data_IF_574186008730
#
_entry.id   IF_574186008730
#
_cell.length_a   1.000
_cell.length_b   1.000
_cell.length_c   1.000
_cell.angle_alpha   90.00
_cell.angle_beta   90.00
_cell.angle_gamma   90.00
#
_symmetry.space_group_name_H-M   'P 1'
#
loop_
_entity.id
_entity.type
_entity.pdbx_description
1 polymer ?
#
# COMPACT_ATOMS: atom_id res chain seq x y z
N UNK A 1 -22.94 20.86 -88.46
CA UNK A 1 -23.65 19.51 -87.89
C UNK A 1 -22.40 19.21 -87.06
N UNK A 2 -23.21 18.63 -85.82
CA UNK A 2 -22.19 18.17 -84.53
C UNK A 2 -21.87 16.85 -85.00
N UNK A 3 -20.18 16.09 -85.27
CA UNK A 3 -20.01 14.88 -85.14
C UNK A 3 -19.12 14.97 -83.68
N UNK A 4 -19.76 14.35 -82.30
CA UNK A 4 -19.13 14.40 -81.41
C UNK A 4 -18.67 13.11 -81.21
N UNK A 5 -17.10 12.86 -81.56
CA UNK A 5 -16.21 11.68 -81.53
C UNK A 5 -16.61 11.04 -80.01
N UNK A 6 -16.25 9.80 -80.15
CA UNK A 6 -16.41 8.67 -78.55
C UNK A 6 -15.28 9.27 -77.76
N UNK A 7 -15.36 10.42 -76.98
CA UNK A 7 -14.32 10.33 -75.66
C UNK A 7 -14.02 8.47 -75.17
N UNK A 8 -12.69 8.42 -75.66
CA UNK A 8 -12.48 7.25 -75.06
C UNK A 8 -11.59 7.27 -73.60
N UNK A 9 -12.73 6.80 -72.76
CA UNK A 9 -12.63 6.89 -71.20
C UNK A 9 -11.42 5.79 -70.76
N UNK A 10 -10.45 6.26 -70.79
CA UNK A 10 -9.29 5.55 -70.19
C UNK A 10 -9.57 5.07 -68.89
N UNK A 11 -9.88 3.78 -68.67
CA UNK A 11 -10.24 3.88 -67.36
C UNK A 11 -8.96 3.03 -66.45
N UNK A 12 -7.66 4.10 -66.50
CA UNK A 12 -6.70 3.27 -65.84
C UNK A 12 -7.10 2.78 -64.31
N UNK A 13 -7.07 1.82 -64.35
CA UNK A 13 -7.17 0.88 -62.95
C UNK A 13 -5.36 0.46 -62.44
N UNK A 14 -4.51 1.67 -61.47
CA UNK A 14 -3.67 1.55 -61.02
C UNK A 14 -3.67 0.62 -59.99
N UNK A 15 -3.45 -0.69 -60.23
CA UNK A 15 -3.40 -1.93 -59.19
C UNK A 15 -1.64 -1.61 -58.48
N UNK A 16 -2.04 -0.83 -57.37
CA UNK A 16 -0.90 -0.55 -56.65
C UNK A 16 -0.84 -1.97 -55.39
N UNK A 17 -0.13 -2.88 -55.83
CA UNK A 17 -0.01 -3.87 -54.85
C UNK A 17 0.81 -3.09 -54.27
N UNK A 18 0.18 -3.66 -52.70
CA UNK A 18 0.25 -3.13 -51.92
C UNK A 18 1.44 -4.64 -50.57
N UNK A 19 2.30 -4.79 -51.44
CA UNK A 19 3.31 -5.68 -50.95
C UNK A 19 4.62 -5.16 -50.29
N UNK A 20 4.53 -4.16 -50.05
CA UNK A 20 5.64 -3.21 -49.33
C UNK A 20 5.48 -2.84 -47.83
N UNK A 21 4.09 -3.21 -47.23
CA UNK A 21 3.67 -2.84 -46.01
C UNK A 21 3.49 -4.39 -45.49
N UNK A 22 4.20 -5.73 -45.53
CA UNK A 22 4.02 -6.98 -45.09
C UNK A 22 5.28 -6.55 -44.00
N UNK A 23 6.39 -6.03 -44.09
CA UNK A 23 7.74 -6.27 -43.37
C UNK A 23 7.41 -5.40 -41.52
N UNK A 24 6.60 -4.38 -41.94
CA UNK A 24 6.82 -3.77 -40.26
C UNK A 24 5.53 -3.25 -39.57
N UNK A 25 4.72 -4.56 -39.58
CA UNK A 25 3.41 -4.99 -38.59
C UNK A 25 3.60 -5.50 -37.06
N UNK A 26 4.85 -4.93 -36.34
CA UNK A 26 5.16 -5.34 -35.47
C UNK A 26 5.30 -4.72 -34.17
N UNK A 27 4.18 -2.87 -34.31
CA UNK A 27 4.40 -2.21 -33.20
C UNK A 27 2.50 -1.45 -33.95
N UNK A 28 2.27 -1.66 -32.07
CA UNK A 28 0.88 -0.22 -32.81
C UNK A 28 0.61 0.63 -33.04
N UNK A 29 1.55 1.54 -34.26
CA UNK A 29 1.26 2.67 -35.01
C UNK A 29 0.68 2.48 -35.83
N UNK A 30 -0.92 3.08 -35.88
CA UNK A 30 -1.50 3.56 -37.19
C UNK A 30 -0.51 4.43 -38.13
N UNK A 31 -0.48 2.89 -39.15
CA UNK A 31 0.30 4.42 -40.07
C UNK A 31 -0.32 5.30 -41.13
N UNK A 32 -0.43 6.39 -41.60
CA UNK A 32 -0.92 6.70 -42.57
C UNK A 32 0.10 7.09 -43.69
N UNK A 33 -0.38 6.41 -44.59
CA UNK A 33 -0.23 6.11 -45.87
C UNK A 33 -0.74 7.87 -46.32
N UNK A 34 -0.15 8.56 -47.35
CA UNK A 34 -0.25 9.85 -47.99
C UNK A 34 -0.47 9.42 -49.49
N UNK A 35 -1.44 9.16 -50.18
CA UNK A 35 -1.33 8.75 -51.61
C UNK A 35 -1.55 10.13 -52.33
N UNK A 36 -0.52 10.59 -52.83
CA UNK A 36 -0.89 11.83 -54.22
C UNK A 36 -1.75 11.73 -54.62
N UNK A 37 -2.58 12.55 -54.80
CA UNK A 37 -3.87 11.94 -56.70
C UNK A 37 -3.62 12.70 -57.63
N UNK A 38 -3.33 12.55 -58.41
CA UNK A 38 -3.22 13.64 -59.79
C UNK A 38 -4.28 14.47 -60.25
N UNK A 39 -3.86 15.89 -60.26
CA UNK A 39 -5.16 16.67 -61.06
C UNK A 39 -5.60 15.79 -62.43
N UNK A 40 -7.00 15.15 -61.96
CA UNK A 40 -7.99 14.54 -63.22
C UNK A 40 -8.73 13.19 -62.47
N UNK A 41 -7.79 12.67 -61.69
CA UNK A 41 -8.49 11.65 -61.09
C UNK A 41 -10.04 11.63 -60.31
N UNK A 42 -10.95 11.39 -61.46
CA UNK A 42 -12.39 11.31 -61.15
C UNK A 42 -12.67 10.59 -59.74
N UNK A 43 -11.99 9.19 -59.74
CA UNK A 43 -12.51 8.19 -58.55
C UNK A 43 -11.42 7.47 -58.37
N UNK A 44 -11.62 7.19 -56.96
CA UNK A 44 -10.79 6.28 -56.42
C UNK A 44 -10.74 5.31 -55.95
N UNK A 45 -10.86 3.87 -56.74
CA UNK A 45 -11.28 2.63 -55.50
C UNK A 45 -9.78 1.93 -55.18
N UNK A 46 -10.60 1.54 -53.59
CA UNK A 46 -9.77 0.87 -52.83
C UNK A 46 -10.41 -0.35 -52.35
N UNK A 47 -9.61 -1.40 -53.37
CA UNK A 47 -9.40 -2.83 -53.57
C UNK A 47 -9.25 -3.63 -52.12
N UNK A 48 -9.87 -4.10 -51.13
CA UNK A 48 -9.53 -4.39 -50.21
C UNK A 48 -9.16 -6.11 -50.77
N UNK A 49 -8.21 -6.53 -50.11
CA UNK A 49 -8.50 -8.07 -50.63
C UNK A 49 -9.52 -8.68 -49.75
N UNK A 50 -10.11 -9.93 -50.01
CA UNK A 50 -11.22 -10.33 -49.73
C UNK A 50 -10.74 -11.08 -48.50
N UNK A 51 -9.33 -11.30 -48.30
CA UNK A 51 -8.71 -12.04 -47.59
C UNK A 51 -8.58 -11.58 -46.42
N UNK A 52 -7.81 -10.23 -46.36
CA UNK A 52 -7.96 -9.09 -45.28
C UNK A 52 -9.40 -9.27 -44.85
N UNK A 53 -10.23 -8.63 -45.27
CA UNK A 53 -11.88 -8.33 -44.87
C UNK A 53 -11.92 -9.59 -44.21
N UNK A 54 -11.91 -10.99 -44.46
CA UNK A 54 -12.52 -12.24 -43.72
C UNK A 54 -11.32 -12.18 -42.52
N UNK A 55 -9.72 -11.90 -42.53
CA UNK A 55 -9.45 -11.95 -41.28
C UNK A 55 -10.10 -11.22 -40.32
N UNK A 56 -10.24 -9.46 -40.72
CA UNK A 56 -10.16 -8.59 -39.78
C UNK A 56 -12.05 -9.26 -39.10
N UNK A 57 -12.85 -9.59 -39.67
CA UNK A 57 -13.81 -10.11 -39.32
C UNK A 57 -13.56 -11.20 -38.69
N UNK A 58 -13.26 -12.21 -38.98
CA UNK A 58 -12.68 -13.46 -38.03
C UNK A 58 -12.36 -12.77 -36.11
N UNK A 59 -11.13 -11.78 -36.92
CA UNK A 59 -10.20 -11.16 -35.49
C UNK A 59 -12.23 -10.42 -34.29
N UNK A 60 -12.32 -9.78 -34.98
CA UNK A 60 -13.70 -8.98 -34.38
C UNK A 60 -14.72 -10.14 -33.85
N UNK A 61 -15.07 -11.10 -34.24
CA UNK A 61 -16.09 -12.31 -33.85
C UNK A 61 -15.36 -12.88 -32.74
N UNK A 62 -13.89 -13.57 -32.56
CA UNK A 62 -13.38 -13.87 -31.47
C UNK A 62 -13.35 -12.35 -30.44
N UNK A 63 -13.11 -11.45 -30.87
CA UNK A 63 -13.16 -10.67 -29.82
C UNK A 63 -14.54 -10.27 -28.96
N UNK A 64 -15.53 -10.61 -29.94
CA UNK A 64 -16.81 -10.04 -29.22
C UNK A 64 -17.54 -11.43 -28.59
N UNK A 65 -16.39 -12.44 -29.24
CA UNK A 65 -17.40 -13.79 -27.82
C UNK A 65 -16.08 -13.75 -26.67
N UNK A 66 -14.99 -13.04 -26.76
CA UNK A 66 -14.03 -12.71 -25.47
C UNK A 66 -14.74 -11.68 -24.18
N UNK A 67 -15.01 -10.72 -25.37
CA UNK A 67 -16.16 -9.61 -24.23
C UNK A 67 -16.94 -10.46 -23.72
N UNK A 68 -17.92 -11.11 -24.53
CA UNK A 68 -19.26 -12.03 -23.78
C UNK A 68 -18.71 -12.86 -22.95
N UNK A 69 -18.12 -13.70 -23.11
CA UNK A 69 -17.24 -14.54 -21.91
C UNK A 69 -16.82 -13.58 -20.58
N UNK A 70 -16.44 -12.51 -20.89
CA UNK A 70 -16.01 -11.60 -19.35
C UNK A 70 -16.97 -10.89 -18.97
N UNK A 71 -17.93 -10.43 -19.47
CA UNK A 71 -18.90 -9.74 -19.46
C UNK A 71 -19.73 -11.30 -18.17
N UNK A 72 -20.11 -11.92 -18.62
CA UNK A 72 -20.66 -13.42 -17.39
C UNK A 72 -19.74 -13.44 -16.76
N UNK A 73 -18.67 -13.39 -16.43
CA UNK A 73 -17.49 -13.47 -15.11
C UNK A 73 -17.54 -12.69 -14.07
N UNK A 74 -17.86 -11.40 -14.89
CA UNK A 74 -18.76 -10.26 -14.27
C UNK A 74 -19.76 -10.19 -13.08
N UNK A 75 -20.55 -10.55 -14.43
CA UNK A 75 -21.83 -11.18 -13.70
C UNK A 75 -21.83 -11.76 -12.68
N UNK A 76 -21.20 -12.94 -12.77
CA UNK A 76 -21.01 -14.09 -11.82
C UNK A 76 -20.02 -13.55 -10.26
N UNK A 77 -19.27 -12.78 -10.66
CA UNK A 77 -18.49 -12.03 -9.70
C UNK A 77 -19.11 -11.34 -8.62
N UNK A 78 -20.25 -10.45 -9.03
CA UNK A 78 -21.29 -9.48 -8.68
C UNK A 78 -22.29 -10.44 -8.02
N UNK A 79 -22.82 -11.41 -8.54
CA UNK A 79 -23.57 -12.66 -7.91
C UNK A 79 -23.28 -12.47 -6.41
N UNK A 80 -21.94 -13.35 -6.37
CA UNK A 80 -21.44 -13.49 -5.34
C UNK A 80 -20.49 -12.71 -4.45
N UNK A 81 -20.51 -11.59 -4.71
CA UNK A 81 -20.39 -10.54 -3.93
C UNK A 81 -21.69 -9.82 -3.09
N UNK A 82 -23.20 -9.74 -3.71
CA UNK A 82 -24.14 -9.40 -3.29
C UNK A 82 -24.48 -10.66 -2.41
N UNK A 83 -24.57 -12.05 -2.35
CA UNK A 83 -24.39 -13.16 -1.49
C UNK A 83 -23.41 -13.54 -0.09
N UNK A 84 -22.41 -12.90 -0.41
CA UNK A 84 -21.20 -12.74 0.44
C UNK A 84 -21.81 -11.18 1.24
N UNK A 85 -22.41 -10.01 0.65
CA UNK A 85 -23.26 -9.10 1.31
C UNK A 85 -24.12 -9.52 1.85
N UNK A 86 -24.84 -10.32 1.79
CA UNK A 86 -26.56 -10.77 2.53
C UNK A 86 -26.24 -11.54 3.95
N UNK A 87 -24.91 -12.29 4.01
CA UNK A 87 -24.70 -13.09 5.12
C UNK A 87 -23.62 -12.32 5.84
N UNK A 88 -23.01 -11.57 5.49
CA UNK A 88 -22.56 -9.94 6.42
C UNK A 88 -23.54 -9.62 7.38
N UNK A 89 -24.75 -9.08 6.60
CA UNK A 89 -25.63 -8.67 7.49
C UNK A 89 -26.52 -9.62 8.30
N UNK A 90 -26.60 -10.73 7.85
CA UNK A 90 -27.23 -11.67 8.66
C UNK A 90 -26.37 -12.12 10.16
N UNK A 91 -25.10 -12.37 10.03
CA UNK A 91 -23.70 -12.21 10.49
C UNK A 91 -23.95 -11.37 11.93
N UNK A 92 -24.18 -10.04 11.51
CA UNK A 92 -24.20 -8.76 12.17
C UNK A 92 -25.08 -8.16 12.66
N UNK A 93 -26.50 -8.85 12.37
CA UNK A 93 -27.81 -9.17 12.65
C UNK A 93 -27.52 -10.08 14.14
N UNK A 94 -27.38 -11.18 14.06
CA UNK A 94 -27.25 -12.65 14.79
C UNK A 94 -25.85 -12.18 16.17
N UNK A 95 -24.81 -11.10 15.75
CA UNK A 95 -23.94 -10.89 16.71
C UNK A 95 -24.68 -9.70 17.78
N UNK A 96 -25.56 -8.90 17.03
CA UNK A 96 -26.15 -7.79 17.72
C UNK A 96 -27.22 -8.80 18.75
N UNK A 97 -27.95 -9.62 18.37
CA UNK A 97 -28.38 -10.61 19.67
C UNK A 97 -27.84 -11.13 20.36
N UNK A 98 -26.71 -12.02 20.26
CA UNK A 98 -26.34 -12.30 20.94
C UNK A 98 -25.64 -11.58 22.37
N UNK A 99 -25.41 -10.07 21.57
CA UNK A 99 -25.17 -9.14 22.74
C UNK A 99 -26.00 -8.65 23.27
N UNK A 100 -27.25 -8.43 23.20
CA UNK A 100 -28.64 -7.95 23.23
C UNK A 100 -29.30 -8.90 24.49
N UNK A 101 -28.99 -9.78 24.66
CA UNK A 101 -29.29 -10.78 25.31
C UNK A 101 -29.17 -10.29 26.81
N UNK A 102 -29.40 -10.22 27.67
CA UNK A 102 -29.18 -9.91 29.11
C UNK A 102 -28.69 -10.82 30.23
N UNK A 103 -27.69 -10.28 30.04
CA UNK A 103 -27.09 -11.63 31.13
C UNK A 103 -28.10 -11.42 32.32
N UNK A 104 -28.83 -12.31 32.69
CA UNK A 104 -29.27 -12.99 33.82
C UNK A 104 -28.64 -13.77 34.51
N UNK A 105 -28.80 -12.74 35.96
CA UNK A 105 -27.83 -13.41 36.97
C UNK A 105 -26.79 -13.14 37.59
N UNK A 106 -26.17 -12.88 38.97
CA UNK A 106 -25.20 -13.15 39.15
C UNK A 106 -24.94 -14.31 40.05
N UNK A 107 -24.65 -15.16 40.22
CA UNK A 107 -24.06 -16.35 40.94
C UNK A 107 -22.78 -16.34 41.50
N UNK A 108 -22.75 -16.38 42.53
CA UNK A 108 -21.27 -16.01 43.92
C UNK A 108 -20.02 -17.30 43.58
N UNK A 109 -19.31 -17.09 44.41
CA UNK A 109 -18.10 -17.37 44.40
C UNK A 109 -17.65 -18.84 44.94
N UNK A 110 -16.44 -19.10 44.81
CA UNK A 110 -15.79 -20.19 44.48
C UNK A 110 -16.18 -21.78 44.09
N UNK A 111 -15.06 -22.62 43.79
CA UNK A 111 -13.45 -23.19 43.98
C UNK A 111 -12.84 -23.94 43.21
N UNK A 112 -11.86 -23.94 42.64
CA UNK A 112 -10.39 -25.12 42.42
C UNK A 112 -10.60 -25.58 41.75
N UNK A 113 -9.81 -26.29 40.70
CA UNK A 113 -8.94 -28.27 40.57
C UNK A 113 -9.59 -28.20 39.05
N UNK A 114 -9.08 -27.98 37.92
CA UNK A 114 -7.94 -29.06 37.12
C UNK A 114 -8.35 -30.29 36.60
N UNK A 115 -8.36 -31.00 35.36
CA UNK A 115 -7.59 -30.61 34.57
C UNK A 115 -7.64 -31.61 33.44
N UNK A 116 -7.22 -30.96 31.99
CA UNK A 116 -6.58 -31.78 31.20
C UNK A 116 -6.12 -31.08 30.16
N UNK A 117 -4.90 -31.51 29.31
CA UNK A 117 -4.55 -30.49 28.28
C UNK A 117 -4.91 -31.11 27.16
N UNK A 118 -5.27 -30.31 26.39
CA UNK A 118 -4.81 -30.71 24.52
C UNK A 118 -4.67 -29.13 23.91
N UNK A 119 -3.25 -28.97 23.20
CA UNK A 119 -2.23 -28.17 22.53
C UNK A 119 -3.46 -27.78 21.52
N UNK A 120 -3.82 -26.92 21.49
CA UNK A 120 -3.91 -25.71 19.94
C UNK A 120 -4.43 -24.64 20.04
N UNK A 121 -4.86 -23.68 21.01
CA UNK A 121 -5.16 -22.45 20.57
C UNK A 121 -4.71 -21.30 21.32
N UNK A 122 -2.86 -21.21 21.65
CA UNK A 122 -3.37 -19.73 22.77
C UNK A 122 -4.00 -18.96 22.10
N UNK A 123 -4.92 -18.41 21.96
CA UNK A 123 -5.83 -17.57 22.27
C UNK A 123 -5.02 -16.44 22.96
N UNK A 124 -4.87 -15.39 22.33
CA UNK A 124 -3.82 -14.26 22.62
C UNK A 124 -5.17 -13.39 23.23
N UNK A 125 -5.28 -12.67 24.00
CA UNK A 125 -6.80 -11.75 24.58
C UNK A 125 -6.69 -10.52 23.34
N UNK A 126 -5.72 -10.46 22.53
CA UNK A 126 -5.60 -9.15 21.50
C UNK A 126 -5.10 -9.49 20.52
N UNK A 127 -4.79 -10.63 19.79
CA UNK A 127 -4.59 -11.29 18.93
C UNK A 127 -5.58 -11.10 17.69
N UNK A 128 -5.43 -10.18 16.76
CA UNK A 128 -6.18 -10.25 15.26
C UNK A 128 -5.51 -11.39 14.82
N UNK A 129 -6.62 -12.66 15.06
CA UNK A 129 -5.93 -13.79 14.69
C UNK A 129 -6.01 -13.95 12.97
N UNK A 130 -6.63 -13.05 12.24
CA UNK A 130 -7.64 -13.02 11.03
C UNK A 130 -5.98 -12.54 10.46
N UNK A 131 -5.59 -11.32 11.31
CA UNK A 131 -4.45 -10.79 10.79
C UNK A 131 -3.25 -10.61 11.20
N UNK A 132 -3.37 -11.19 11.99
CA UNK A 132 -1.58 -11.66 13.03
C UNK A 132 -1.30 -10.59 13.38
N UNK A 133 -1.92 -9.10 14.08
CA UNK A 133 -1.44 -8.50 14.53
C UNK A 133 -1.72 -8.35 15.96
N UNK A 134 -0.55 -8.03 16.92
CA UNK A 134 -0.43 -8.67 18.08
C UNK A 134 -0.86 -7.03 18.93
N UNK A 135 -1.92 -6.35 19.66
CA UNK A 135 -2.03 -5.18 20.18
C UNK A 135 -0.83 -5.07 22.16
N UNK A 136 0.08 -4.34 22.00
CA UNK A 136 0.53 -4.34 23.32
C UNK A 136 -0.31 -3.26 24.17
N UNK A 137 -1.12 -3.35 24.93
CA UNK A 137 -1.84 -2.49 25.36
C UNK A 137 -1.46 -1.46 26.53
N UNK A 138 -1.11 -0.30 26.22
CA UNK A 138 -1.27 0.79 27.97
C UNK A 138 -0.86 1.89 26.93
N UNK A 139 -1.07 3.03 26.82
CA UNK A 139 -0.62 4.16 26.75
C UNK A 139 0.44 4.85 27.60
N UNK A 140 0.56 4.44 28.92
CA UNK A 140 1.86 5.31 29.75
C UNK A 140 2.70 4.00 29.96
N UNK A 141 2.92 3.17 29.47
CA UNK A 141 4.08 2.03 29.29
C UNK A 141 5.24 1.98 27.77
N UNK A 142 4.42 2.23 26.58
CA UNK A 142 4.79 1.82 25.47
C UNK A 142 6.32 2.11 25.35
N UNK A 143 6.62 3.44 25.36
CA UNK A 143 8.07 4.07 25.02
C UNK A 143 9.30 3.42 25.93
N UNK A 144 8.87 3.17 27.34
CA UNK A 144 10.18 2.33 28.37
C UNK A 144 10.20 0.49 27.41
N UNK A 145 8.89 0.20 27.00
CA UNK A 145 9.07 -0.98 26.20
C UNK A 145 9.50 -1.03 24.99
N UNK A 146 9.46 -0.09 24.17
CA UNK A 146 10.19 -0.18 22.71
C UNK A 146 11.50 0.08 23.14
N UNK A 147 11.79 1.27 23.91
CA UNK A 147 13.58 0.83 24.42
C UNK A 147 14.07 -0.56 24.79
N UNK A 148 13.63 -1.12 25.57
CA UNK A 148 13.64 -2.19 26.30
C UNK A 148 13.72 -3.40 24.76
N UNK A 149 12.57 -3.35 24.39
CA UNK A 149 12.43 -4.48 23.29
C UNK A 149 13.78 -4.02 22.40
N UNK A 150 14.36 -2.94 21.76
CA UNK A 150 15.04 -2.43 20.91
C UNK A 150 16.55 -3.06 21.82
N UNK A 151 16.74 -2.88 22.83
CA UNK A 151 18.11 -3.34 23.62
C UNK A 151 18.26 -4.70 23.46
N UNK A 152 16.77 -5.66 23.82
CA UNK A 152 17.02 -7.22 24.09
C UNK A 152 16.82 -7.76 22.18
N UNK A 153 16.10 -7.18 21.04
CA UNK A 153 16.03 -7.43 19.92
C UNK A 153 16.60 -7.25 18.91
N UNK A 154 17.96 -6.33 19.19
CA UNK A 154 18.54 -5.78 18.35
C UNK A 154 18.07 -4.60 17.44
N UNK A 155 19.22 -4.30 16.50
CA UNK A 155 18.98 -3.14 15.47
C UNK A 155 17.61 -2.82 14.22
N UNK A 156 16.81 -4.06 14.48
CA UNK A 156 16.21 -3.74 12.88
C UNK A 156 15.06 -3.89 13.44
N UNK A 157 14.47 -3.35 14.62
CA UNK A 157 13.13 -2.87 14.89
C UNK A 157 12.59 -1.53 14.45
N UNK A 158 11.73 -1.21 13.62
CA UNK A 158 11.18 0.24 13.01
C UNK A 158 9.76 -0.08 13.44
N UNK A 159 9.45 1.51 13.56
CA UNK A 159 8.16 2.01 14.69
C UNK A 159 7.82 2.64 12.90
N UNK A 160 6.47 2.76 12.25
CA UNK A 160 6.06 3.35 11.59
C UNK A 160 5.11 4.43 12.04
N UNK A 161 5.17 5.71 10.88
CA UNK A 161 5.09 6.75 11.74
C UNK A 161 4.51 7.52 10.29
N UNK A 162 3.93 8.82 10.71
CA UNK A 162 3.17 9.41 9.38
C UNK A 162 3.05 9.38 7.97
N UNK A 163 4.71 9.25 8.18
CA UNK A 163 5.18 8.80 6.96
C UNK A 163 5.18 7.74 5.82
N UNK A 164 4.47 6.41 6.54
CA UNK A 164 4.04 5.58 6.43
C UNK A 164 2.84 5.23 5.35
N UNK A 165 2.50 5.08 4.49
CA UNK A 165 1.42 4.68 3.79
C UNK A 165 0.77 3.44 3.68
N UNK A 166 -0.04 2.56 3.62
CA UNK A 166 -0.70 1.38 3.97
C UNK A 166 -0.87 1.44 2.75
N UNK A 167 -0.52 0.39 1.41
CA UNK A 167 -1.75 -0.10 0.34
C UNK A 167 -2.71 -1.09 0.33
N UNK A 168 -2.08 -2.40 1.24
CA UNK A 168 -2.81 -3.36 2.24
C UNK A 168 -2.60 -3.57 3.54
N UNK A 169 -3.27 -2.97 4.35
CA UNK A 169 -2.88 -2.98 6.02
C UNK A 169 -3.62 -4.72 6.34
N UNK A 170 -2.52 -4.98 7.25
CA UNK A 170 -1.30 -4.41 7.58
C UNK A 170 -0.08 -5.44 6.78
N UNK A 171 -0.38 -5.96 5.44
CA UNK A 171 0.61 -6.90 4.48
C UNK A 171 1.37 -5.90 3.80
N UNK A 172 0.86 -4.89 2.96
CA UNK A 172 1.67 -3.85 2.03
C UNK A 172 1.39 -2.69 2.43
N UNK A 173 2.95 -1.73 2.83
CA UNK A 173 3.23 -0.18 2.96
C UNK A 173 4.36 -0.04 2.34
N UNK A 174 4.56 1.01 2.41
CA UNK A 174 5.15 2.17 1.75
C UNK A 174 6.12 2.93 2.94
N UNK A 175 6.98 3.15 3.14
CA UNK A 175 7.66 4.43 3.87
C UNK A 175 8.48 5.16 3.02
N UNK A 176 8.61 6.72 3.22
CA UNK A 176 9.65 7.45 2.31
C UNK A 176 10.70 8.11 3.11
N UNK A 177 11.60 8.07 2.97
CA UNK A 177 12.56 8.73 3.78
C UNK A 177 13.27 9.77 3.08
N UNK A 178 13.97 10.26 3.08
CA UNK A 178 14.90 12.12 2.44
C UNK A 178 16.18 11.23 2.69
N UNK A 179 17.09 11.65 1.12
CA UNK A 179 18.20 11.34 0.84
C UNK A 179 19.28 11.93 1.94
N UNK A 180 18.93 13.16 2.12
CA UNK A 180 19.75 14.51 3.00
C UNK A 180 18.90 14.74 4.13
N UNK A 181 19.46 15.23 5.00
CA UNK A 181 18.63 16.27 5.82
C UNK A 181 19.50 17.36 6.63
N UNK A 182 18.88 18.71 6.56
CA UNK A 182 19.29 19.92 6.89
C UNK A 182 19.00 19.66 8.34
N UNK A 183 20.45 19.99 9.00
CA UNK A 183 20.76 20.19 10.39
C UNK A 183 20.24 21.86 10.90
N UNK A 184 19.73 22.10 11.99
CA UNK A 184 19.30 23.34 12.61
C UNK A 184 20.54 24.43 12.11
N UNK A 185 21.85 24.36 12.00
CA UNK A 185 22.56 25.21 12.19
C UNK A 185 22.96 25.42 10.49
N UNK A 186 22.12 24.41 9.57
CA UNK A 186 22.50 25.16 7.66
C UNK A 186 22.93 23.71 7.15
N UNK A 187 23.56 22.64 7.84
CA UNK A 187 24.74 21.49 7.43
C UNK A 187 23.84 20.48 6.98
N UNK A 188 24.30 19.95 6.12
CA UNK A 188 23.45 19.00 4.99
C UNK A 188 24.50 17.45 5.57
N UNK A 189 23.38 16.58 5.99
CA UNK A 189 23.53 15.32 6.33
C UNK A 189 23.19 14.41 5.70
N UNK A 190 23.98 13.23 5.77
CA UNK A 190 23.54 12.11 5.18
C UNK A 190 22.54 11.16 5.88
N UNK A 191 21.24 10.63 5.11
CA UNK A 191 20.13 9.71 5.88
C UNK A 191 20.89 8.39 5.98
N UNK A 192 21.75 7.93 5.41
CA UNK A 192 22.28 6.75 5.70
C UNK A 192 22.26 5.60 6.88
N UNK A 193 22.20 6.35 8.35
CA UNK A 193 22.08 5.83 9.33
C UNK A 193 20.90 5.00 9.59
N UNK A 194 19.69 5.51 8.76
CA UNK A 194 18.35 4.98 9.32
C UNK A 194 18.22 3.21 9.00
N UNK A 195 17.50 2.98 9.54
CA UNK A 195 17.14 1.26 9.46
C UNK A 195 16.81 0.78 8.90
N UNK A 196 16.09 1.44 7.99
CA UNK A 196 15.57 0.68 6.57
C UNK A 196 16.32 0.45 5.18
N UNK A 197 18.04 1.66 5.07
CA UNK A 197 18.47 1.19 5.22
C UNK A 197 19.92 0.49 4.72
N UNK A 198 19.58 -0.37 5.89
CA UNK A 198 20.50 -1.04 6.94
C UNK A 198 19.80 -3.09 6.60
N UNK A 199 18.97 -2.49 6.70
CA UNK A 199 18.36 -4.13 7.14
C UNK A 199 17.11 -4.67 6.07
N UNK A 200 17.40 -5.81 5.14
CA UNK A 200 16.83 -6.01 4.12
C UNK A 200 15.30 -6.84 4.80
N UNK A 201 15.42 -7.02 5.91
CA UNK A 201 14.16 -7.29 6.60
C UNK A 201 14.25 -6.85 8.28
N UNK A 202 12.88 -6.34 8.35
CA UNK A 202 12.64 -5.18 9.91
C UNK A 202 11.19 -5.90 10.81
N UNK A 203 11.63 -5.88 11.67
CA UNK A 203 10.71 -6.23 12.85
C UNK A 203 9.64 -4.35 12.87
N UNK A 204 8.34 -4.53 12.55
CA UNK A 204 7.40 -3.43 12.53
C UNK A 204 6.81 -3.34 13.54
N UNK A 205 6.41 -1.98 14.02
CA UNK A 205 5.77 -1.79 15.05
C UNK A 205 4.99 -0.35 14.52
N UNK A 206 3.77 -0.26 14.78
CA UNK A 206 2.67 0.62 14.35
C UNK A 206 2.06 1.24 16.22
N UNK A 207 1.67 2.60 16.15
CA UNK A 207 0.69 3.50 16.87
C UNK A 207 -0.53 3.64 16.25
N UNK A 208 -1.89 3.40 16.60
CA UNK A 208 -2.89 3.57 16.59
C UNK A 208 -3.33 3.33 17.79
N UNK A 209 -4.37 4.55 17.74
CA UNK A 209 -5.23 5.51 18.81
C UNK A 209 -5.38 5.09 19.88
N UNK A 210 -3.83 5.44 20.15
CA UNK A 210 -2.84 5.48 20.86
C UNK A 210 -2.16 4.12 21.72
N UNK A 211 -2.64 3.30 21.04
CA UNK A 211 -2.22 1.89 21.17
C UNK A 211 -1.03 1.43 20.28
N UNK A 212 -0.16 0.56 21.12
CA UNK A 212 1.13 -0.16 20.22
C UNK A 212 0.79 -1.60 19.86
N UNK A 213 1.20 -1.35 18.28
CA UNK A 213 0.72 -2.74 17.73
C UNK A 213 2.12 -2.97 16.97
N UNK A 214 2.30 -4.61 17.18
CA UNK A 214 3.34 -5.32 16.68
C UNK A 214 2.73 -6.17 15.10
N UNK A 215 3.53 -5.65 14.17
CA UNK A 215 2.69 -6.30 12.80
C UNK A 215 3.33 -7.53 12.40
N UNK A 216 4.44 -7.62 12.40
CA UNK A 216 5.17 -8.77 11.74
C UNK A 216 6.77 -8.38 11.38
N UNK A 217 7.35 -9.46 10.51
CA UNK A 217 8.80 -9.16 9.92
C UNK A 217 8.13 -8.67 8.48
N UNK A 218 8.81 -7.74 8.39
CA UNK A 218 8.96 -6.90 6.75
C UNK A 218 10.20 -7.35 5.85
N UNK A 219 9.94 -7.39 4.75
CA UNK A 219 10.83 -7.47 3.98
C UNK A 219 10.96 -6.07 3.10
N UNK A 220 12.33 -5.29 2.89
CA UNK A 220 12.52 -4.06 2.63
C UNK A 220 13.11 -4.08 1.01
N UNK A 221 12.14 -3.31 0.43
CA UNK A 221 12.62 -3.29 -0.94
C UNK A 221 12.87 -1.52 -1.10
N UNK A 222 13.98 -1.23 -1.82
CA UNK A 222 14.26 0.10 -2.08
C UNK A 222 13.97 0.45 -3.14
N UNK A 223 13.45 2.15 -3.58
CA UNK A 223 13.63 2.82 -4.82
C UNK A 223 13.78 3.90 -4.75
N UNK A 224 14.99 4.50 -5.47
CA UNK A 224 15.41 6.00 -5.42
C UNK A 224 13.78 6.28 -6.23
N UNK A 225 13.52 7.63 -6.00
CA UNK A 225 12.42 8.86 -6.29
C UNK A 225 12.30 9.19 -7.29
N UNK A 226 11.81 9.51 -8.54
CA UNK A 226 12.62 10.44 -9.46
C UNK A 226 11.29 11.95 -8.69
N UNK A 227 11.24 12.64 -9.64
CA UNK A 227 10.52 13.73 -9.06
C UNK A 227 9.04 13.82 -9.34
N UNK A 228 9.00 13.28 -10.45
CA UNK A 228 7.20 12.36 -10.66
C UNK A 228 6.81 11.77 -9.43
N UNK A 229 7.76 10.76 -9.35
CA UNK A 229 7.32 9.81 -7.84
C UNK A 229 6.93 10.99 -6.56
N UNK A 230 7.76 11.85 -6.18
CA UNK A 230 7.58 12.73 -5.32
C UNK A 230 6.10 13.46 -5.61
N UNK A 231 6.03 13.79 -6.41
CA UNK A 231 4.94 14.73 -7.07
C UNK A 231 3.43 13.91 -6.46
N UNK A 232 3.57 12.78 -6.60
CA UNK A 232 2.91 11.60 -7.10
C UNK A 232 2.43 11.39 -5.58
N UNK A 233 3.63 11.45 -4.52
CA UNK A 233 2.75 11.16 -3.08
C UNK A 233 1.89 11.51 -2.75
N UNK A 234 1.12 11.28 -1.93
CA UNK A 234 0.14 11.67 -0.37
C UNK A 234 0.62 12.75 -0.14
N UNK A 235 -0.25 13.93 0.19
CA UNK A 235 -0.28 15.33 0.80
C UNK A 235 0.46 14.75 2.30
N UNK A 236 -0.13 13.86 3.18
CA UNK A 236 0.50 14.06 4.25
C UNK A 236 1.92 12.92 3.89
N UNK A 237 2.26 12.15 3.12
CA UNK A 237 3.70 11.46 3.20
C UNK A 237 4.66 12.64 2.29
N UNK A 238 4.11 13.28 1.67
CA UNK A 238 4.97 14.96 1.23
C UNK A 238 5.52 15.48 2.47
N UNK A 239 4.49 16.12 3.22
CA UNK A 239 4.60 17.03 4.26
C UNK A 239 5.86 16.20 5.52
N UNK A 240 5.42 14.83 5.51
CA UNK A 240 5.94 14.13 6.66
C UNK A 240 7.83 13.79 6.18
N UNK A 241 7.86 13.58 4.37
CA UNK A 241 9.46 14.22 3.59
C UNK A 241 9.88 15.16 4.04
N UNK A 242 9.20 16.64 4.05
CA UNK A 242 10.01 17.76 4.22
C UNK A 242 9.92 17.60 5.43
N UNK A 243 9.21 17.50 6.65
CA UNK A 243 9.23 17.44 8.04
C UNK A 243 10.59 16.45 8.56
N UNK A 244 10.77 15.21 8.02
CA UNK A 244 11.87 14.83 8.48
C UNK A 244 13.47 14.99 8.18
N UNK A 245 12.55 15.79 6.89
CA UNK A 245 14.18 16.32 5.89
C UNK A 245 14.90 17.91 6.65
N UNK A 246 14.22 18.51 7.94
CA UNK A 246 14.83 19.67 7.95
C UNK A 246 13.99 20.14 9.72
N UNK A 247 14.46 20.63 10.20
CA UNK A 247 14.32 22.08 11.54
C UNK A 247 13.25 22.46 10.83
N UNK A 248 11.76 22.71 11.89
CA UNK A 248 10.79 23.33 11.69
C UNK A 248 11.08 24.96 10.53
N UNK A 249 11.87 25.81 11.03
CA UNK A 249 11.99 27.37 10.35
C UNK A 249 12.66 26.88 8.75
N UNK A 250 13.09 25.53 8.16
CA UNK A 250 13.77 25.89 6.66
C UNK A 250 12.74 24.67 6.55
N UNK A 251 11.36 24.76 6.54
CA UNK A 251 10.48 24.08 6.03
C UNK A 251 9.76 24.53 4.77
N UNK A 252 9.36 25.53 4.55
CA UNK A 252 9.29 26.45 3.23
C UNK A 252 10.43 26.04 2.20
N UNK A 253 11.37 26.50 2.55
CA UNK A 253 12.89 26.30 1.84
C UNK A 253 13.01 25.03 1.14
N UNK A 254 12.88 23.89 1.91
CA UNK A 254 12.60 22.49 1.70
C UNK A 254 11.80 21.49 0.54
N UNK A 255 10.47 22.62 1.23
CA UNK A 255 9.60 22.14 -0.16
C UNK A 255 9.53 22.58 -1.32
N UNK A 256 10.41 23.91 -1.38
CA UNK A 256 10.61 24.08 -2.78
C UNK A 256 11.41 23.19 -3.61
N UNK A 257 12.83 23.07 -2.83
CA UNK A 257 13.54 22.01 -3.37
C UNK A 257 13.07 20.66 -3.97
N UNK A 258 12.44 20.14 -2.74
CA UNK A 258 11.55 18.60 -3.42
C UNK A 258 10.40 19.17 -4.93
N UNK A 259 10.12 20.19 -4.87
CA UNK A 259 8.96 20.74 -6.02
C UNK A 259 9.99 20.75 -7.37
N UNK A 260 10.88 21.41 -7.27
CA UNK A 260 12.30 21.50 -8.10
C UNK A 260 13.07 20.58 -8.50
N UNK A 261 12.43 19.74 -7.69
CA UNK A 261 13.38 18.17 -8.13
C UNK A 261 14.96 18.13 -7.74
N UNK A 262 15.27 19.08 -6.77
CA UNK A 262 16.89 19.91 -6.02
C UNK A 262 17.22 18.51 -5.13
N UNK A 263 15.95 18.29 -4.49
CA UNK A 263 16.10 16.91 -3.28
C UNK A 263 15.16 15.73 -3.53
N UNK A 264 15.33 14.51 -3.63
CA UNK A 264 14.74 13.40 -3.73
C UNK A 264 14.55 12.70 -2.20
N UNK A 265 14.11 11.56 -2.13
CA UNK A 265 13.61 10.70 -1.42
C UNK A 265 13.96 8.90 -1.98
N UNK A 266 14.06 8.13 -0.82
CA UNK A 266 14.29 6.77 -1.10
C UNK A 266 12.92 5.91 -0.68
N UNK A 267 12.47 5.74 -1.89
CA UNK A 267 11.19 5.03 -1.25
C UNK A 267 11.14 3.29 -0.96
N UNK A 268 10.91 3.09 0.76
CA UNK A 268 11.02 1.98 0.97
C UNK A 268 10.03 0.49 1.09
N UNK A 269 9.38 -0.44 0.08
CA UNK A 269 7.95 -0.87 0.31
C UNK A 269 8.29 -1.89 0.96
N UNK A 270 7.39 -1.68 1.94
CA UNK A 270 7.19 -3.21 3.11
C UNK A 270 6.37 -4.07 2.84
N UNK A 271 7.14 -5.40 2.77
CA UNK A 271 6.13 -6.46 2.33
C UNK A 271 6.09 -7.55 3.36
N UNK A 272 5.19 -7.77 4.29
CA UNK A 272 5.02 -8.40 5.37
C UNK A 272 5.65 -9.92 5.17
N UNK A 273 5.80 -10.48 5.57
CA UNK A 273 6.74 -11.94 5.13
C UNK A 273 6.45 -13.07 6.38
N UNK A 274 6.72 -12.82 7.64
CA UNK A 274 6.39 -13.49 8.64
C UNK A 274 5.55 -12.72 9.92
N UNK A 275 5.50 -13.72 10.82
CA UNK A 275 5.25 -13.44 12.25
C UNK A 275 6.20 -14.13 13.01
N UNK A 276 6.42 -13.59 13.76
CA UNK A 276 7.79 -13.73 14.55
C UNK A 276 7.46 -14.12 16.43
N UNK A 277 6.98 -15.10 16.31
CA UNK A 277 6.47 -15.89 17.54
C UNK A 277 7.35 -15.70 18.75
N UNK A 278 8.60 -15.87 18.80
CA UNK A 278 9.74 -15.80 19.42
C UNK A 278 9.52 -14.33 20.01
N UNK A 279 9.65 -13.18 19.32
CA UNK A 279 9.62 -12.26 19.78
C UNK A 279 8.26 -11.66 20.30
N UNK A 280 7.11 -12.07 19.96
CA UNK A 280 5.94 -11.69 20.55
C UNK A 280 5.69 -12.81 21.99
N UNK A 281 6.30 -13.89 22.56
CA UNK A 281 6.33 -14.31 23.57
C UNK A 281 7.50 -13.39 24.01
N UNK A 282 8.55 -13.05 24.14
CA UNK A 282 9.33 -12.30 24.92
C UNK A 282 8.42 -10.72 25.53
N UNK A 283 7.99 -10.22 24.15
CA UNK A 283 7.41 -9.50 24.39
C UNK A 283 6.20 -9.20 25.46
N UNK A 284 5.26 -10.13 25.50
CA UNK A 284 4.45 -10.51 25.89
C UNK A 284 4.76 -10.85 27.88
N UNK A 285 5.76 -11.56 27.78
CA UNK A 285 6.47 -12.00 29.21
C UNK A 285 7.17 -10.32 29.77
N UNK A 286 7.59 -9.51 28.62
CA UNK A 286 7.87 -8.32 29.29
C UNK A 286 7.00 -7.22 29.96
N UNK A 287 5.94 -7.44 28.89
CA UNK A 287 4.08 -6.69 29.15
C UNK A 287 4.00 -7.38 31.02
N UNK A 288 3.40 -8.79 31.00
CA UNK A 288 3.96 -9.46 32.42
C UNK A 288 4.44 -9.14 33.52
N UNK A 289 6.17 -9.15 33.42
CA UNK A 289 6.52 -8.42 34.44
C UNK A 289 6.49 -6.77 34.66
N UNK A 290 6.16 -6.35 33.63
CA UNK A 290 6.09 -4.93 34.17
C UNK A 290 4.37 -4.52 34.62
N UNK A 291 3.60 -5.63 35.46
CA UNK A 291 2.25 -5.52 35.70
C UNK A 291 2.75 -6.21 36.74
N UNK A 292 3.61 -7.06 37.43
CA UNK A 292 4.08 -7.32 38.62
C UNK A 292 5.05 -6.25 39.54
N UNK A 293 5.22 -5.34 39.05
CA UNK A 293 6.07 -3.81 39.29
C UNK A 293 5.24 -3.30 40.76
N UNK A 294 5.37 -3.11 42.00
CA UNK A 294 4.77 -2.95 43.26
C UNK A 294 4.65 -2.03 42.77
N UNK A 295 2.93 -1.45 43.45
CA UNK A 295 2.67 -0.18 43.24
C UNK A 295 3.29 0.30 44.54
N UNK A 296 4.69 0.46 44.49
CA UNK A 296 5.06 1.81 46.15
C UNK A 296 4.04 2.73 45.89
N UNK A 297 3.13 2.60 46.95
CA UNK A 297 2.27 3.72 47.17
C UNK A 297 3.81 4.90 47.85
N UNK A 298 3.87 6.05 47.36
CA UNK A 298 4.27 7.36 47.87
C UNK A 298 3.46 8.28 48.86
N UNK A 299 3.57 7.24 49.67
CA UNK A 299 2.64 7.88 50.89
C UNK A 299 3.79 9.58 51.14
N UNK A 300 3.13 10.72 50.37
CA UNK A 300 3.48 11.79 51.34
C UNK A 300 2.86 12.29 52.54
N UNK A 301 3.57 11.80 52.99
CA UNK A 301 3.84 12.73 54.93
C UNK A 301 5.41 13.63 54.66
N UNK A 302 5.19 14.73 53.97
CA UNK A 302 4.63 15.85 54.56
C UNK A 302 5.15 16.12 56.60
N UNK A 303 6.30 16.51 56.80
CA UNK A 303 6.36 17.62 57.65
C UNK A 303 7.97 17.70 57.11
N UNK A 304 8.84 18.90 57.75
CA UNK A 304 8.46 20.17 58.45
C UNK A 304 9.71 20.53 58.04
N UNK A 305 10.60 21.54 57.36
CA UNK A 305 11.87 22.04 57.44
C UNK A 305 11.76 23.12 56.96
N UNK A 306 11.47 24.39 58.16
CA UNK A 306 11.58 25.52 57.95
C UNK A 306 13.08 25.76 58.09
N UNK A 307 14.16 26.48 57.66
CA UNK A 307 15.11 26.98 58.37
C UNK A 307 14.96 28.02 57.04
N UNK A 308 14.70 29.44 58.29
CA UNK A 308 15.45 30.73 57.57
C UNK A 308 17.61 30.33 58.26
N UNK A 309 18.11 30.76 57.48
CA UNK A 309 19.02 32.07 57.98
C UNK A 309 20.07 32.54 56.75
N UNK A 310 19.96 34.20 56.30
CA UNK A 310 21.30 34.79 55.86
C UNK A 310 21.83 34.30 54.45
#
# INVERSE_FOLDING_TARGET
MSEIAPSSRVLVAYYASLLFIKGHLAANNMTTAHVDISKGVEHVVLAFSCEEVKELRKRVEDVEKSNLALMRQMAQLQAGYDEMQAKYVELTTEVGRIRGMPRSAPCPAASYIESSPSVTSRRYPFKDDSRGILALCGESRSRKFLIESKKKFGRNVVVTQDETGWVDFPNTGFSVKPDRRLSKKGSWQDSNRQLLRRFPKVELFTRMEGSWFYLGTYAVIRDTMSLEDVRALPDETRRALVTQSCHKSHRTQLQAMFEAGEMSGTKFTLNRVAYNDVLVAILLHALQDSQQLPVELITANSDGGSDDED
#
